data_IF_520908567621
#
_entry.id   IF_520908567621
#
_cell.length_a   1.000
_cell.length_b   1.000
_cell.length_c   1.000
_cell.angle_alpha   90.00
_cell.angle_beta   90.00
_cell.angle_gamma   90.00
#
_symmetry.space_group_name_H-M   'P 1'
#
loop_
_entity.id
_entity.type
_entity.pdbx_description
1 polymer ?
#
# COMPACT_ATOMS: atom_id res chain seq x y z
N UNK A 1 -25.24 20.61 25.42
CA UNK A 1 -25.33 21.11 24.27
C UNK A 1 -24.47 20.64 23.22
N UNK A 2 -25.20 19.66 22.65
CA UNK A 2 -23.95 18.80 21.46
C UNK A 2 -24.16 19.73 20.75
N UNK A 3 -23.05 20.13 20.60
CA UNK A 3 -22.02 20.86 19.41
C UNK A 3 -21.26 19.73 18.67
N UNK A 4 -22.13 18.77 17.83
CA UNK A 4 -21.46 18.14 16.58
C UNK A 4 -20.50 18.95 15.75
N UNK A 5 -19.20 18.56 15.46
CA UNK A 5 -18.59 18.73 14.59
C UNK A 5 -18.44 17.48 13.93
N UNK A 6 -19.55 17.59 12.56
CA UNK A 6 -19.79 16.80 11.95
C UNK A 6 -18.06 16.39 10.89
N UNK A 7 -17.56 15.33 11.26
CA UNK A 7 -15.95 14.72 10.65
C UNK A 7 -16.03 14.91 9.42
N UNK A 8 -15.90 15.73 8.73
CA UNK A 8 -15.02 16.40 7.34
C UNK A 8 -13.76 15.53 7.11
N UNK A 9 -13.97 14.32 7.08
CA UNK A 9 -12.82 14.00 6.32
C UNK A 9 -13.26 12.99 5.57
N UNK A 10 -13.28 13.66 4.30
CA UNK A 10 -13.67 13.07 2.89
C UNK A 10 -13.05 11.44 3.12
N UNK A 11 -13.86 10.73 2.81
CA UNK A 11 -13.81 9.14 2.20
C UNK A 11 -13.09 9.55 0.98
N UNK A 12 -11.70 9.02 0.96
CA UNK A 12 -11.01 9.28 -0.58
C UNK A 12 -10.84 7.83 -0.85
N UNK A 13 -12.25 7.25 -1.21
CA UNK A 13 -12.49 6.53 -2.62
C UNK A 13 -11.67 6.82 -3.72
N UNK A 14 -10.21 6.85 -3.98
CA UNK A 14 -8.86 6.71 -4.38
C UNK A 14 -9.21 5.45 -5.12
N UNK A 15 -9.51 5.47 -6.35
CA UNK A 15 -9.63 4.64 -7.49
C UNK A 15 -8.49 4.70 -8.03
N UNK A 16 -7.26 3.59 -7.13
CA UNK A 16 -5.76 3.74 -7.71
C UNK A 16 -4.78 2.17 -7.64
N UNK A 17 -5.03 1.88 -8.80
CA UNK A 17 -4.08 0.49 -8.79
C UNK A 17 -3.32 -0.18 -7.78
N UNK A 18 -3.94 -1.60 -7.91
CA UNK A 18 -3.53 -2.37 -7.20
C UNK A 18 -2.28 -3.31 -6.48
N UNK A 19 -0.91 -2.47 -7.36
CA UNK A 19 0.24 -2.63 -7.12
C UNK A 19 0.88 -1.35 -6.36
N UNK A 20 0.37 -0.27 -6.05
CA UNK A 20 1.11 0.56 -5.29
C UNK A 20 0.37 0.36 -3.84
N UNK A 21 1.64 0.68 -2.62
CA UNK A 21 1.48 0.90 -1.08
C UNK A 21 0.15 2.21 -0.79
N UNK A 22 -0.85 2.21 -0.34
CA UNK A 22 -1.23 3.58 0.16
C UNK A 22 -0.56 3.97 1.52
N UNK A 23 0.06 3.45 1.89
CA UNK A 23 0.74 3.88 3.41
C UNK A 23 2.40 4.44 2.50
N UNK A 24 2.72 4.05 1.72
CA UNK A 24 4.13 4.22 1.81
C UNK A 24 4.11 4.60 0.20
N UNK A 25 3.52 4.34 -1.06
CA UNK A 25 3.32 5.01 -1.98
C UNK A 25 4.46 4.22 -3.18
N UNK A 26 4.87 3.22 -2.52
CA UNK A 26 5.86 2.60 -2.95
C UNK A 26 5.21 1.46 -4.40
N UNK A 27 5.97 1.61 -5.39
CA UNK A 27 5.30 1.06 -7.11
C UNK A 27 6.16 0.62 -7.63
N UNK A 28 5.67 -0.87 -8.53
CA UNK A 28 6.47 -1.75 -9.24
C UNK A 28 7.66 -0.87 -10.10
N UNK A 29 9.36 -1.03 -9.83
CA UNK A 29 9.99 -0.29 -10.69
C UNK A 29 10.45 -1.44 -12.00
N UNK A 30 10.54 -0.67 -13.28
CA UNK A 30 11.24 -1.28 -14.40
C UNK A 30 12.75 -2.10 -14.27
N UNK A 31 12.90 -2.97 -14.39
CA UNK A 31 14.40 -3.63 -14.28
C UNK A 31 14.88 -4.33 -15.23
N UNK A 32 15.63 -5.14 -15.55
CA UNK A 32 16.34 -6.58 -16.91
C UNK A 32 16.97 -7.60 -15.91
N UNK A 33 16.96 -8.47 -16.34
CA UNK A 33 16.97 -9.62 -16.16
C UNK A 33 18.42 -9.92 -17.11
N UNK A 34 19.48 -10.02 -16.49
CA UNK A 34 21.11 -10.39 -17.44
C UNK A 34 21.17 -11.57 -16.76
N UNK A 35 21.46 -12.66 -18.54
CA UNK A 35 21.57 -13.70 -18.02
C UNK A 35 23.19 -13.95 -18.16
N UNK A 36 24.10 -14.89 -17.69
CA UNK A 36 25.57 -15.57 -17.51
C UNK A 36 26.45 -15.14 -19.25
N UNK A 37 25.25 -15.10 -20.30
CA UNK A 37 25.47 -15.14 -21.44
C UNK A 37 25.06 -13.77 -22.08
N UNK A 38 24.76 -13.26 -21.27
CA UNK A 38 24.58 -11.52 -21.58
C UNK A 38 22.86 -10.97 -22.18
N UNK A 39 21.87 -12.18 -21.98
CA UNK A 39 21.03 -12.13 -22.79
C UNK A 39 19.90 -11.03 -22.15
N UNK A 40 19.69 -9.89 -22.59
CA UNK A 40 18.42 -8.96 -21.46
C UNK A 40 17.10 -9.62 -22.04
N UNK A 41 16.27 -9.48 -20.24
CA UNK A 41 15.28 -9.70 -20.98
C UNK A 41 14.33 -8.73 -19.92
N UNK A 42 13.31 -8.10 -20.27
CA UNK A 42 12.38 -6.74 -19.61
C UNK A 42 12.01 -7.42 -18.04
N UNK A 43 11.94 -7.03 -17.39
CA UNK A 43 11.40 -7.67 -15.46
C UNK A 43 11.09 -5.99 -15.25
N UNK A 44 9.71 -7.04 -14.55
CA UNK A 44 9.16 -5.43 -13.40
C UNK A 44 9.11 -5.99 -11.89
N UNK A 45 10.28 -5.29 -11.25
CA UNK A 45 10.19 -5.28 -9.66
C UNK A 45 9.02 -5.09 -9.09
N UNK A 46 8.35 -5.57 -8.29
CA UNK A 46 6.78 -5.46 -7.81
C UNK A 46 7.60 -5.83 -6.01
N UNK A 47 7.02 -4.39 -5.53
CA UNK A 47 6.80 -4.37 -4.12
C UNK A 47 5.96 -5.57 -3.62
N UNK A 48 6.33 -6.27 -2.34
CA UNK A 48 5.76 -7.21 -2.01
C UNK A 48 4.37 -6.58 -1.07
N UNK A 49 3.22 -6.28 -1.50
CA UNK A 49 2.25 -5.94 -0.91
C UNK A 49 1.53 -6.76 -0.67
N UNK A 50 0.31 -6.57 0.52
CA UNK A 50 0.07 -7.65 1.06
C UNK A 50 -1.52 -7.13 1.48
N UNK A 51 -2.78 -7.54 1.18
CA UNK A 51 -3.87 -7.22 1.45
C UNK A 51 -4.33 -7.47 2.90
N UNK A 52 -4.34 -6.25 3.80
CA UNK A 52 -4.59 -6.68 5.40
C UNK A 52 -5.94 -5.51 5.87
N UNK A 53 -6.42 -6.15 6.93
CA UNK A 53 -7.22 -5.07 7.59
C UNK A 53 -6.22 -4.70 8.79
N UNK A 54 -6.90 -2.97 8.12
CA UNK A 54 -6.39 -2.00 9.22
C UNK A 54 -6.94 -1.01 10.09
N UNK A 55 -7.07 -0.80 11.19
CA UNK A 55 -7.86 0.23 12.08
C UNK A 55 -7.50 1.65 11.60
N UNK A 56 -8.15 2.14 11.05
CA UNK A 56 -8.21 3.46 10.20
C UNK A 56 -9.39 4.35 11.52
N UNK A 57 -8.46 4.86 12.34
CA UNK A 57 -10.19 5.97 12.89
C UNK A 57 -10.94 5.42 13.20
N UNK A 58 -10.70 3.96 14.21
CA UNK A 58 -11.58 2.82 15.06
C UNK A 58 -12.27 2.05 13.92
N UNK A 59 -12.47 2.27 12.41
CA UNK A 59 -12.49 1.76 11.82
C UNK A 59 -11.94 0.62 11.01
N UNK A 60 -12.27 -0.37 10.49
CA UNK A 60 -11.25 -1.88 10.25
C UNK A 60 -11.57 -1.39 9.01
N UNK A 61 -10.76 -1.27 7.88
CA UNK A 61 -10.81 -1.03 6.26
C UNK A 61 -9.70 -2.39 5.86
N UNK A 62 -9.97 -2.94 5.11
CA UNK A 62 -8.93 -3.65 3.78
C UNK A 62 -8.04 -2.47 3.00
N UNK A 63 -6.99 -2.67 3.15
CA UNK A 63 -5.60 -1.98 2.62
C UNK A 63 -4.81 -2.19 2.27
N UNK A 64 -4.45 -1.87 0.88
CA UNK A 64 -3.09 -2.46 0.20
C UNK A 64 -1.44 -1.68 0.80
N UNK A 65 -1.38 -2.57 1.79
CA UNK A 65 0.23 -2.61 2.64
C UNK A 65 1.70 -2.93 2.46
N UNK A 66 2.66 -2.30 2.05
CA UNK A 66 3.86 -3.03 1.81
C UNK A 66 4.23 -4.06 3.20
N UNK A 67 4.58 -5.03 2.72
CA UNK A 67 5.69 -6.04 4.12
C UNK A 67 6.49 -5.00 4.98
N UNK A 68 7.07 -3.82 4.39
CA UNK A 68 8.23 -2.94 5.42
C UNK A 68 7.41 -2.86 6.01
N UNK A 69 6.10 -1.73 5.66
CA UNK A 69 5.27 -0.83 6.67
C UNK A 69 4.81 -1.35 7.51
N UNK A 70 4.21 -2.97 7.44
CA UNK A 70 3.45 -3.99 8.26
C UNK A 70 5.24 -4.39 9.47
N UNK A 71 5.95 -4.90 9.07
CA UNK A 71 7.39 -4.79 9.73
C UNK A 71 7.66 -3.15 10.72
N UNK A 72 7.51 -2.65 10.24
CA UNK A 72 7.81 -1.14 11.12
C UNK A 72 6.36 -0.60 12.00
N UNK A 73 5.76 -1.19 12.09
CA UNK A 73 4.70 -1.17 13.37
C UNK A 73 3.51 0.10 12.67
N UNK A 74 4.15 0.84 11.75
CA UNK A 74 3.02 1.99 11.13
C UNK A 74 2.00 1.95 11.08
N UNK A 75 1.23 0.71 11.33
CA UNK A 75 -0.22 -0.01 11.13
C UNK A 75 -0.24 -0.48 11.87
N UNK A 76 -1.51 -0.78 12.40
CA UNK A 76 -1.92 -1.37 14.02
C UNK A 76 -2.85 -2.72 12.77
N UNK A 77 -2.85 -3.89 13.08
CA UNK A 77 -3.18 -5.08 12.77
C UNK A 77 -4.49 -5.48 13.62
N UNK A 78 -5.59 -5.72 13.35
CA UNK A 78 -6.60 -6.29 13.97
C UNK A 78 -7.23 -7.40 13.33
#
# INVERSE_FOLDING_TARGET
MFVNATCSFVAQGGSVMSKVCEVCGKHPVAGRSISHSHRVTNRKFRPNIQRVYVVVDGHRRKMNVCSTCLKSGKVARS
#
